data_IF_695333758853
#
_entry.id   IF_695333758853
#
_cell.length_a   1.000
_cell.length_b   1.000
_cell.length_c   1.000
_cell.angle_alpha   90.00
_cell.angle_beta   90.00
_cell.angle_gamma   90.00
#
_symmetry.space_group_name_H-M   'P 1'
#
loop_
_entity.id
_entity.type
_entity.pdbx_description
1 polymer ?
#
# COMPACT_ATOMS: atom_id res chain seq x y z
N UNK A 1 20.30 20.93 -2.35
CA UNK A 1 20.81 19.95 -0.98
C UNK A 1 20.20 19.77 -0.15
N UNK A 2 19.46 21.00 0.99
CA UNK A 2 19.33 20.90 2.19
C UNK A 2 17.76 20.17 2.40
N UNK A 3 17.12 20.38 1.53
CA UNK A 3 15.45 20.02 1.19
C UNK A 3 15.78 18.11 1.52
N UNK A 4 16.18 17.71 0.61
CA UNK A 4 15.82 15.85 0.91
C UNK A 4 16.45 15.58 2.13
N UNK A 5 17.36 16.09 2.69
CA UNK A 5 17.57 15.25 3.98
C UNK A 5 16.56 15.30 5.13
N UNK A 6 15.81 16.80 4.96
CA UNK A 6 14.78 16.89 5.57
C UNK A 6 13.47 16.11 5.82
N UNK A 7 13.40 15.69 4.15
CA UNK A 7 12.32 14.75 3.94
C UNK A 7 12.82 13.22 4.32
N UNK A 8 14.03 12.80 4.59
CA UNK A 8 14.44 11.58 5.22
C UNK A 8 14.53 11.42 6.74
N UNK A 9 14.48 12.32 7.14
CA UNK A 9 14.56 12.49 8.83
C UNK A 9 13.18 11.83 9.24
N UNK A 10 12.58 12.29 8.75
CA UNK A 10 10.81 12.19 9.10
C UNK A 10 10.43 10.95 9.13
N UNK A 11 10.82 10.45 8.06
CA UNK A 11 10.35 8.84 7.07
C UNK A 11 10.51 7.73 8.24
N UNK A 12 11.62 7.98 8.89
CA UNK A 12 12.09 7.06 9.96
C UNK A 12 11.74 7.49 11.56
N UNK A 13 11.01 8.66 12.00
CA UNK A 13 10.78 8.47 13.53
C UNK A 13 9.71 7.35 13.72
N UNK A 14 9.66 6.83 14.26
CA UNK A 14 8.57 6.08 14.77
C UNK A 14 7.75 6.87 15.65
N UNK A 15 6.70 6.45 15.50
CA UNK A 15 5.48 6.83 16.29
C UNK A 15 5.43 6.15 17.65
N UNK A 16 5.75 4.58 17.92
CA UNK A 16 5.88 4.69 19.29
C UNK A 16 7.24 4.06 19.45
N UNK A 17 8.34 4.71 20.65
CA UNK A 17 9.69 3.93 21.44
C UNK A 17 9.39 3.59 22.48
N UNK A 18 9.84 2.21 23.00
CA UNK A 18 9.54 1.56 23.53
C UNK A 18 11.51 1.75 24.51
N UNK A 19 11.81 2.43 24.37
CA UNK A 19 13.53 2.58 24.47
C UNK A 19 13.69 1.25 25.79
N UNK A 20 13.14 0.75 26.84
CA UNK A 20 13.35 -0.25 27.66
C UNK A 20 13.76 -1.25 26.94
N UNK A 21 12.90 -1.70 25.97
CA UNK A 21 12.79 -2.70 25.09
C UNK A 21 13.81 -2.67 24.21
N UNK A 22 14.05 -1.80 23.68
CA UNK A 22 14.98 -1.20 22.17
C UNK A 22 13.82 -1.67 21.05
N UNK A 23 12.61 -1.26 21.44
CA UNK A 23 11.64 -1.39 20.26
C UNK A 23 11.44 0.18 19.27
N UNK A 24 11.51 -0.18 18.30
CA UNK A 24 10.48 1.35 17.40
C UNK A 24 9.67 0.47 16.74
N UNK A 25 8.35 1.16 17.32
CA UNK A 25 7.11 1.24 15.88
C UNK A 25 6.87 2.37 14.49
N UNK A 26 7.22 1.93 13.62
CA UNK A 26 7.24 3.11 12.64
C UNK A 26 5.63 2.37 11.68
N UNK A 27 5.25 3.41 11.26
CA UNK A 27 4.24 3.46 10.20
C UNK A 27 4.61 4.24 8.86
N UNK A 28 4.52 3.41 7.93
CA UNK A 28 5.28 3.94 6.74
C UNK A 28 3.99 3.44 5.45
N UNK A 29 3.23 4.92 4.86
CA UNK A 29 2.13 5.10 4.45
C UNK A 29 2.08 5.14 2.70
N UNK A 30 2.11 3.59 1.80
CA UNK A 30 2.21 3.81 0.60
C UNK A 30 1.24 3.11 0.49
N UNK A 31 0.48 4.08 -0.37
CA UNK A 31 -1.22 3.38 -1.04
C UNK A 31 -1.44 2.11 -1.54
N UNK A 32 -0.01 1.80 -2.69
CA UNK A 32 -0.68 0.79 -3.96
C UNK A 32 0.46 0.03 -3.17
N UNK A 33 1.79 -0.32 -2.99
CA UNK A 33 3.15 -0.76 -2.99
C UNK A 33 3.63 -1.02 -3.80
N UNK A 34 3.78 0.42 -4.79
CA UNK A 34 4.07 0.24 -6.07
C UNK A 34 3.85 1.91 -6.97
N UNK A 35 4.92 2.25 -7.21
CA UNK A 35 5.50 3.57 -7.62
C UNK A 35 3.99 4.61 -8.25
N UNK A 36 3.89 5.71 -7.55
CA UNK A 36 2.88 7.06 -8.27
C UNK A 36 3.26 8.30 -8.64
N UNK A 37 4.18 8.20 -9.63
CA UNK A 37 4.60 9.47 -10.00
C UNK A 37 3.49 10.56 -10.67
N UNK A 38 4.28 11.97 -10.61
CA UNK A 38 3.79 12.49 -11.60
C UNK A 38 4.59 12.99 -12.80
N UNK A 39 3.80 13.03 -14.03
CA UNK A 39 4.13 13.27 -15.45
C UNK A 39 3.94 13.72 -16.04
N UNK A 40 3.91 14.65 -17.41
CA UNK A 40 3.17 15.24 -18.25
C UNK A 40 1.96 15.11 -18.39
N UNK A 41 1.46 13.75 -18.47
CA UNK A 41 0.48 12.89 -18.66
C UNK A 41 -0.37 13.02 -18.06
N UNK A 42 0.41 13.27 -16.34
CA UNK A 42 -0.69 13.37 -15.31
C UNK A 42 -0.05 12.20 -14.23
N UNK A 43 -1.11 12.15 -13.34
CA UNK A 43 -0.90 10.83 -12.26
C UNK A 43 -0.66 9.71 -12.77
N UNK A 44 0.43 8.77 -12.72
CA UNK A 44 0.79 7.55 -13.41
C UNK A 44 1.33 6.44 -12.22
N UNK A 45 0.55 5.39 -12.08
CA UNK A 45 1.07 4.31 -11.65
C UNK A 45 1.51 3.24 -11.84
N UNK A 46 3.07 3.38 -11.94
CA UNK A 46 3.82 2.65 -12.50
C UNK A 46 4.23 1.18 -11.62
N UNK A 47 3.41 0.14 -12.15
CA UNK A 47 3.12 -1.13 -11.97
C UNK A 47 4.24 -1.98 -11.42
N UNK A 48 5.11 -1.50 -11.88
CA UNK A 48 6.66 -2.27 -12.35
C UNK A 48 8.13 -1.58 -10.77
N UNK A 49 7.81 -0.61 -10.77
CA UNK A 49 8.68 0.35 -9.54
C UNK A 49 7.92 0.44 -8.72
N UNK A 50 9.02 0.69 -7.76
CA UNK A 50 8.79 0.85 -6.54
C UNK A 50 9.47 2.31 -5.53
N UNK A 51 8.59 3.41 -5.25
CA UNK A 51 9.23 4.16 -4.51
C UNK A 51 7.68 4.96 -3.64
N UNK A 52 7.99 5.61 -2.72
CA UNK A 52 7.18 6.37 -1.87
C UNK A 52 6.51 7.44 -2.03
N UNK A 53 5.07 7.05 -2.08
CA UNK A 53 4.19 8.26 -2.47
C UNK A 53 2.91 8.44 -1.29
N UNK A 54 2.49 9.34 -1.58
CA UNK A 54 1.44 9.72 -0.14
C UNK A 54 -0.14 10.08 -1.15
N UNK A 55 -0.71 9.87 -2.52
CA UNK A 55 -1.44 9.92 -2.97
C UNK A 55 -2.37 8.84 -3.22
N UNK A 56 -3.63 8.60 -3.92
CA UNK A 56 -4.59 7.76 -3.75
C UNK A 56 -5.87 7.65 -5.18
N UNK A 57 -5.06 8.33 -5.83
CA UNK A 57 -5.62 8.30 -7.36
C UNK A 57 -4.91 8.76 -8.60
N UNK A 58 -4.37 7.87 -9.35
CA UNK A 58 -3.83 7.94 -10.44
C UNK A 58 -4.44 8.13 -11.96
N UNK A 59 -3.99 8.55 -12.92
CA UNK A 59 -4.95 9.09 -14.30
C UNK A 59 -4.44 7.69 -15.11
N UNK A 60 -3.51 7.27 -15.45
CA UNK A 60 -2.71 6.07 -16.04
C UNK A 60 -1.99 4.98 -15.26
N UNK A 61 -1.65 3.43 -15.82
CA UNK A 61 -1.15 2.94 -15.80
C UNK A 61 -0.11 2.30 -16.42
N UNK A 62 1.09 2.19 -15.61
CA UNK A 62 2.88 1.97 -16.71
C UNK A 62 3.01 0.99 -16.24
N UNK A 63 3.42 0.12 -17.70
CA UNK A 63 4.22 -1.39 -17.46
C UNK A 63 5.44 -1.11 -18.15
N UNK A 64 6.72 -0.81 -17.78
CA UNK A 64 7.77 -0.53 -18.83
C UNK A 64 7.63 0.42 -19.46
N UNK A 65 7.74 0.52 -20.90
CA UNK A 65 7.07 1.74 -21.21
C UNK A 65 6.01 2.24 -21.86
N UNK A 66 5.36 1.52 -22.24
CA UNK A 66 3.81 1.51 -21.95
C UNK A 66 3.04 1.79 -21.05
N UNK A 67 2.23 3.36 -21.36
CA UNK A 67 1.11 4.11 -20.65
C UNK A 67 -0.42 3.35 -21.30
N UNK A 68 -1.20 3.33 -20.04
CA UNK A 68 -2.52 2.71 -20.19
C UNK A 68 -3.31 3.47 -19.70
N UNK A 69 -4.19 3.81 -20.61
CA UNK A 69 -5.13 5.25 -19.35
C UNK A 69 -6.20 4.11 -18.79
N UNK A 70 -6.60 2.81 -18.97
CA UNK A 70 -7.72 1.84 -18.64
C UNK A 70 -7.03 0.26 -18.25
N UNK A 71 -7.36 -0.29 -17.14
CA UNK A 71 -6.05 -1.90 -16.90
C UNK A 71 -7.28 -2.21 -16.14
N UNK A 72 -7.66 -3.54 -16.35
CA UNK A 72 -8.04 -4.29 -15.41
C UNK A 72 -7.82 -4.74 -13.98
N UNK A 73 -8.36 -3.79 -12.97
CA UNK A 73 -8.12 -3.98 -11.97
C UNK A 73 -7.42 -5.09 -10.83
N UNK A 74 -7.45 -6.47 -11.34
CA UNK A 74 -6.73 -7.29 -11.03
C UNK A 74 -5.51 -7.83 -11.78
N UNK A 75 -5.89 -7.72 -13.01
CA UNK A 75 -4.27 -7.45 -13.48
C UNK A 75 -3.09 -6.61 -12.55
N UNK A 76 -3.68 -5.15 -12.97
CA UNK A 76 -2.69 -4.68 -12.41
C UNK A 76 -2.54 -4.92 -10.69
N UNK A 77 -3.35 -5.42 -10.01
CA UNK A 77 -3.05 -5.68 -8.62
C UNK A 77 -2.01 -6.79 -8.43
N UNK A 78 -2.34 -7.74 -9.58
CA UNK A 78 -1.19 -8.82 -9.44
C UNK A 78 0.05 -8.23 -10.47
N UNK A 79 0.03 -7.74 -11.17
CA UNK A 79 1.33 -7.37 -11.34
C UNK A 79 2.10 -6.88 -10.46
N UNK A 80 1.39 -5.38 -9.79
CA UNK A 80 2.01 -4.64 -8.67
C UNK A 80 2.61 -5.92 -7.16
N UNK A 81 2.41 -6.76 -7.29
CA UNK A 81 2.14 -7.34 -5.93
C UNK A 81 3.20 -8.08 -6.30
N UNK A 82 3.76 -8.20 -8.07
CA UNK A 82 4.57 -9.65 -8.23
C UNK A 82 5.77 -8.59 -8.15
N UNK A 83 5.72 -7.82 -8.50
CA UNK A 83 6.75 -6.50 -8.49
C UNK A 83 7.04 -6.36 -6.79
N UNK A 84 6.68 -5.97 -6.01
CA UNK A 84 6.48 -6.06 -4.35
C UNK A 84 7.24 -6.60 -3.81
N UNK A 85 6.58 -8.36 -4.52
CA UNK A 85 7.39 -9.70 -3.84
C UNK A 85 9.08 -10.07 -4.41
N UNK A 86 8.91 -9.40 -5.51
CA UNK A 86 10.22 -9.64 -6.59
C UNK A 86 11.15 -8.83 -5.37
N UNK A 87 11.03 -7.92 -4.93
CA UNK A 87 11.79 -6.62 -4.44
C UNK A 87 12.07 -7.09 -2.82
N UNK A 88 10.96 -7.78 -2.45
CA UNK A 88 10.96 -8.44 -0.86
C UNK A 88 12.33 -9.57 -1.07
N UNK A 89 11.92 -10.29 -1.75
CA UNK A 89 13.15 -11.72 -2.37
C UNK A 89 14.55 -10.78 -2.61
N UNK A 90 14.85 -9.50 -3.08
CA UNK A 90 15.84 -9.20 -4.09
C UNK A 90 16.80 -8.58 -2.71
N UNK A 91 15.73 -7.74 -1.47
CA UNK A 91 16.22 -6.99 -0.93
C UNK A 91 16.27 -6.92 0.73
N UNK A 92 15.84 -8.19 0.64
CA UNK A 92 14.87 -8.51 2.57
C UNK A 92 16.12 -9.93 2.89
N UNK A 93 16.74 -10.00 4.00
CA UNK A 93 17.49 -11.61 4.64
C UNK A 93 16.21 -11.57 5.64
N UNK A 94 15.80 -12.80 4.96
CA UNK A 94 14.52 -13.68 5.90
C UNK A 94 15.07 -14.21 7.46
N UNK A 95 16.24 -14.43 7.63
CA UNK A 95 16.99 -14.49 8.52
C UNK A 95 16.67 -13.91 9.89
N UNK A 96 16.62 -12.29 9.30
CA UNK A 96 17.07 -10.92 10.06
C UNK A 96 15.46 -10.51 10.36
N UNK A 97 14.84 -10.10 9.10
CA UNK A 97 13.88 -9.52 8.93
C UNK A 97 12.59 -10.46 8.77
N UNK A 98 11.43 -10.46 9.19
CA UNK A 98 10.14 -11.04 8.97
C UNK A 98 9.30 -10.33 8.34
N UNK A 99 8.63 -10.57 7.02
CA UNK A 99 7.91 -9.83 6.11
C UNK A 99 6.14 -10.29 6.19
N UNK A 100 5.23 -9.77 6.63
CA UNK A 100 3.99 -10.19 6.34
C UNK A 100 3.33 -9.26 5.57
N UNK A 101 2.29 -10.04 5.13
CA UNK A 101 1.15 -9.32 4.22
C UNK A 101 -0.01 -9.68 4.45
N UNK A 102 -1.16 -8.52 4.88
CA UNK A 102 -2.81 -8.47 5.12
C UNK A 102 -3.32 -8.21 3.98
N UNK A 103 -3.54 -9.00 3.30
CA UNK A 103 -4.77 -9.04 2.25
C UNK A 103 -5.99 -7.65 2.45
N UNK A 104 -6.95 -7.84 1.59
CA UNK A 104 -8.27 -6.66 1.38
C UNK A 104 -9.08 -7.32 2.67
N UNK A 105 -9.05 -6.12 3.77
CA UNK A 105 -9.77 -6.44 4.82
C UNK A 105 -11.23 -6.19 4.18
N UNK A 106 -11.94 -7.47 4.84
CA UNK A 106 -13.89 -7.76 4.35
C UNK A 106 -14.56 -6.50 4.84
N UNK A 107 -15.04 -5.75 3.73
CA UNK A 107 -16.09 -4.94 4.05
C UNK A 107 -17.41 -5.19 4.53
N UNK A 108 -18.29 -4.14 5.25
CA UNK A 108 -19.95 -4.68 5.97
C UNK A 108 -20.70 -3.60 5.13
N UNK A 109 -20.71 -3.37 4.06
CA UNK A 109 -22.03 -2.65 3.81
C UNK A 109 -23.22 -3.11 3.37
N UNK A 110 -23.79 -4.08 3.80
CA UNK A 110 -24.81 -4.64 2.89
C UNK A 110 -25.38 -5.76 4.09
N UNK A 111 -26.16 -5.61 5.50
CA UNK A 111 -26.64 -6.92 5.97
C UNK A 111 -26.89 -7.90 4.98
N UNK A 112 -27.62 -7.84 3.81
CA UNK A 112 -27.72 -8.77 2.86
C UNK A 112 -26.49 -10.05 2.54
N UNK A 113 -25.41 -9.21 2.51
CA UNK A 113 -24.40 -10.69 2.56
C UNK A 113 -24.24 -11.68 3.85
N UNK A 114 -24.76 -11.22 5.46
CA UNK A 114 -24.99 -11.71 6.20
C UNK A 114 -26.35 -12.53 6.70
N UNK A 115 -27.24 -12.53 5.79
CA UNK A 115 -28.63 -13.16 6.06
C UNK A 115 -30.03 -11.98 7.32
N UNK A 116 -29.00 -10.55 6.92
CA UNK A 116 -29.73 -9.54 7.73
C UNK A 116 -30.67 -8.28 6.75
N UNK A 117 -31.21 -8.56 5.72
CA UNK A 117 -31.89 -7.88 5.03
C UNK A 117 -32.26 -6.30 5.55
N UNK A 118 -32.38 -6.34 6.41
CA UNK A 118 -33.16 -5.26 7.07
C UNK A 118 -31.76 -4.16 8.04
N UNK A 119 -30.60 -4.42 7.72
CA UNK A 119 -29.64 -4.19 8.65
C UNK A 119 -28.53 -3.20 7.33
N UNK A 120 -28.61 -2.29 7.11
CA UNK A 120 -27.79 -1.21 6.55
C UNK A 120 -26.25 -1.56 6.27
N UNK A 121 -26.01 -1.62 7.66
CA UNK A 121 -24.26 -2.37 7.76
C UNK A 121 -23.89 -2.43 8.76
N UNK A 122 -22.51 -3.09 9.40
CA UNK A 122 -22.27 -3.77 10.44
C UNK A 122 -22.66 -2.59 11.98
N UNK A 123 -23.26 -1.92 11.64
CA UNK A 123 -23.86 -1.05 13.07
C UNK A 123 -24.59 -1.66 14.04
N UNK A 124 -23.81 -1.54 15.24
CA UNK A 124 -24.85 -2.09 16.66
C UNK A 124 -24.73 -3.88 16.32
N UNK A 125 -23.75 -4.65 15.13
CA UNK A 125 -23.70 -6.23 15.15
C UNK A 125 -22.44 -6.22 16.65
N UNK A 126 -23.35 -7.04 17.27
CA UNK A 126 -21.75 -8.20 18.14
C UNK A 126 -21.87 -9.58 17.71
N UNK A 127 -20.76 -10.28 18.31
CA UNK A 127 -20.75 -11.44 18.33
C UNK A 127 -21.68 -12.01 19.37
N UNK A 128 -22.52 -12.86 18.50
CA UNK A 128 -23.32 -13.99 19.48
C UNK A 128 -22.68 -14.73 20.01
#
# INVERSE_FOLDING_TARGET
MYSALLSHALVFTPFLLLKEFEVAVTFLKDGFLVDLVVEEAGRVLKLDSLSRTEQWEWDYFQVGDKLYKEMDHMEAFKIALTTWANWVDSNIDPAVTKVFFQGISAVHYRGEDWDEPMVQDCSGQQSQ
#
